data_IF_779872357886
#
_entry.id   IF_779872357886
#
_cell.length_a   1.000
_cell.length_b   1.000
_cell.length_c   1.000
_cell.angle_alpha   90.00
_cell.angle_beta   90.00
_cell.angle_gamma   90.00
#
_symmetry.space_group_name_H-M   'P 1'
#
loop_
_entity.id
_entity.type
_entity.pdbx_description
1 polymer ?
#
# COMPACT_ATOMS: atom_id res chain seq x y z
N UNK A 1 58.08 -17.70 -26.37
CA UNK A 1 57.65 -15.77 -26.10
C UNK A 1 56.56 -16.28 -25.56
N UNK A 2 55.95 -15.60 -24.64
CA UNK A 2 54.94 -15.45 -23.37
C UNK A 2 53.56 -14.69 -23.92
N UNK A 3 52.69 -14.22 -22.90
CA UNK A 3 51.56 -13.57 -22.59
C UNK A 3 50.61 -13.16 -23.27
N UNK A 4 49.19 -13.04 -23.10
CA UNK A 4 48.37 -12.81 -21.86
C UNK A 4 47.26 -13.64 -21.58
N UNK A 5 46.87 -14.38 -20.63
CA UNK A 5 45.73 -13.61 -19.52
C UNK A 5 44.48 -12.74 -19.53
N UNK A 6 43.64 -13.08 -19.01
CA UNK A 6 42.57 -12.41 -17.93
C UNK A 6 41.34 -13.34 -17.78
N UNK A 7 41.02 -14.30 -16.64
CA UNK A 7 40.74 -13.97 -15.85
C UNK A 7 39.34 -13.34 -15.40
N UNK A 8 38.17 -13.98 -15.85
CA UNK A 8 36.72 -13.93 -14.82
C UNK A 8 37.03 -14.75 -13.89
N UNK A 9 36.81 -14.41 -12.87
CA UNK A 9 36.45 -15.09 -11.29
C UNK A 9 35.87 -14.49 -10.33
N UNK A 10 34.13 -15.36 -10.05
CA UNK A 10 33.89 -14.79 -9.22
C UNK A 10 31.75 -14.43 -9.37
N UNK A 11 31.10 -15.32 -9.61
CA UNK A 11 29.48 -15.43 -8.65
C UNK A 11 29.65 -16.18 -7.55
N UNK A 12 30.06 -16.47 -6.61
CA UNK A 12 29.06 -16.99 -5.92
C UNK A 12 27.92 -16.25 -5.60
N UNK A 13 26.82 -16.66 -5.81
CA UNK A 13 25.36 -15.97 -5.41
C UNK A 13 24.81 -17.18 -4.59
N UNK A 14 25.35 -16.41 -3.21
CA UNK A 14 23.91 -17.59 -1.81
C UNK A 14 22.97 -17.45 -2.14
N UNK A 15 22.38 -18.85 -2.33
CA UNK A 15 21.18 -19.45 -2.11
C UNK A 15 20.31 -18.92 -0.28
N UNK A 16 20.30 -18.26 -0.68
CA UNK A 16 19.41 -17.26 1.22
C UNK A 16 18.71 -18.65 0.95
N UNK A 17 18.11 -19.05 2.15
CA UNK A 17 16.83 -19.87 2.70
C UNK A 17 15.81 -18.89 2.44
N UNK A 18 14.77 -18.93 1.28
CA UNK A 18 13.54 -18.33 2.23
C UNK A 18 12.86 -19.37 3.36
N UNK A 19 13.18 -18.34 4.61
CA UNK A 19 12.65 -18.68 5.83
C UNK A 19 11.53 -18.37 5.10
N UNK A 20 10.43 -18.82 4.97
CA UNK A 20 8.84 -19.40 4.53
C UNK A 20 8.35 -19.18 6.52
N UNK A 21 8.35 -17.80 6.87
CA UNK A 21 8.15 -17.39 8.73
C UNK A 21 6.59 -17.77 7.96
N UNK A 22 6.11 -18.82 8.45
CA UNK A 22 4.14 -18.83 8.89
C UNK A 22 3.97 -18.52 10.05
N UNK A 23 3.62 -16.91 10.03
CA UNK A 23 3.37 -16.29 10.62
C UNK A 23 1.99 -16.05 10.96
N UNK A 24 1.17 -17.31 11.70
CA UNK A 24 -0.51 -16.93 12.28
C UNK A 24 -0.66 -16.11 13.22
N UNK A 25 -1.06 -14.99 13.08
CA UNK A 25 -2.02 -14.50 13.67
C UNK A 25 -1.37 -12.80 14.65
N UNK A 26 -0.59 -12.25 14.21
CA UNK A 26 0.23 -10.85 14.71
C UNK A 26 0.23 -10.07 12.89
N UNK A 27 -1.13 -9.85 12.32
CA UNK A 27 -0.65 -8.67 11.70
C UNK A 27 -0.12 -7.63 11.44
N UNK A 28 0.94 -7.05 11.12
CA UNK A 28 1.65 -5.76 11.55
C UNK A 28 0.64 -4.45 11.66
N UNK A 29 1.12 -3.29 12.21
CA UNK A 29 0.17 -1.97 11.83
C UNK A 29 0.35 -1.56 10.43
N UNK A 30 1.37 -2.35 9.77
CA UNK A 30 1.75 -1.76 8.81
C UNK A 30 1.05 -2.59 7.54
N UNK A 31 0.56 -3.76 7.52
CA UNK A 31 0.07 -4.79 6.89
C UNK A 31 -1.95 -4.08 7.29
N UNK A 32 -1.93 -3.67 8.37
CA UNK A 32 -3.23 -2.98 8.41
C UNK A 32 -3.65 -1.88 7.74
N UNK A 33 -2.64 -0.68 7.73
CA UNK A 33 -2.69 0.47 6.96
C UNK A 33 -2.68 0.12 5.35
N UNK A 34 -1.92 -0.96 4.77
CA UNK A 34 -2.07 -1.35 3.27
C UNK A 34 -3.61 -1.93 3.13
N UNK A 35 -3.93 -2.89 4.16
CA UNK A 35 -5.62 -3.23 3.66
C UNK A 35 -6.07 -2.25 3.61
N UNK A 36 -6.25 -1.16 4.29
CA UNK A 36 -6.77 -0.37 4.66
C UNK A 36 -7.19 0.41 2.97
N UNK A 37 -5.72 1.06 2.54
CA UNK A 37 -6.15 1.96 1.15
C UNK A 37 -6.29 0.53 0.10
N UNK A 38 -5.99 -0.74 0.02
CA UNK A 38 -6.28 -1.67 -0.92
C UNK A 38 -7.89 -1.66 -1.13
N UNK A 39 -8.80 -1.73 0.28
CA UNK A 39 -9.84 -1.67 0.83
C UNK A 39 -10.29 -0.48 -0.07
N UNK A 40 -9.81 0.55 0.02
CA UNK A 40 -10.54 2.08 -0.76
C UNK A 40 -10.38 1.81 -2.23
N UNK A 41 -9.09 1.54 -2.21
CA UNK A 41 -9.00 1.45 -3.68
C UNK A 41 -10.13 0.35 -4.68
N UNK A 42 -11.28 -1.08 -3.65
CA UNK A 42 -11.75 -1.44 -4.25
C UNK A 42 -13.06 -0.70 -4.25
N UNK A 43 -13.47 -0.34 -3.24
CA UNK A 43 -14.55 0.70 -3.43
C UNK A 43 -14.39 1.61 -4.40
N UNK A 44 -13.81 2.56 -4.85
CA UNK A 44 -13.27 3.41 -5.80
C UNK A 44 -13.28 2.49 -7.35
N UNK A 45 -12.79 1.14 -7.07
CA UNK A 45 -12.78 0.03 -8.96
C UNK A 45 -14.05 -0.29 -8.97
N UNK A 46 -14.99 -0.11 -7.98
CA UNK A 46 -16.85 -0.91 -7.81
C UNK A 46 -17.49 0.13 -7.85
N UNK A 47 -16.99 1.59 -7.31
CA UNK A 47 -17.91 2.67 -7.43
C UNK A 47 -17.62 4.31 -7.83
N UNK A 48 -16.33 4.20 -8.10
CA UNK A 48 -15.73 5.46 -8.55
C UNK A 48 -16.08 6.38 -9.83
N UNK A 49 -16.36 5.45 -11.21
CA UNK A 49 -17.25 6.06 -12.25
C UNK A 49 -18.72 5.97 -11.89
N UNK A 50 -19.41 5.83 -10.44
CA UNK A 50 -21.20 5.69 -10.77
C UNK A 50 -21.45 6.78 -9.69
N UNK A 51 -22.35 6.90 -8.91
CA UNK A 51 -23.27 7.70 -8.09
C UNK A 51 -21.87 8.46 -6.68
N UNK A 52 -21.54 9.40 -7.13
CA UNK A 52 -20.48 9.82 -6.40
C UNK A 52 -20.92 9.69 -4.48
N UNK A 53 -22.65 9.78 -4.46
CA UNK A 53 -22.77 9.80 -2.97
C UNK A 53 -23.08 8.33 -2.08
N UNK A 54 -23.07 7.28 -3.36
CA UNK A 54 -23.09 6.00 -2.61
C UNK A 54 -21.41 5.51 -2.92
N UNK A 55 -20.74 6.15 -3.67
CA UNK A 55 -18.83 6.44 -3.59
C UNK A 55 -18.50 6.65 -2.20
N UNK A 56 -19.33 7.61 -1.61
CA UNK A 56 -18.61 8.37 -0.58
C UNK A 56 -19.30 7.50 0.96
N UNK A 57 -20.60 6.86 0.35
CA UNK A 57 -21.38 6.04 2.09
C UNK A 57 -20.58 4.79 2.11
N UNK A 58 -19.68 4.30 0.94
CA UNK A 58 -19.37 3.04 0.97
C UNK A 58 -18.06 3.35 1.45
N UNK A 59 -16.91 4.48 1.32
CA UNK A 59 -15.68 4.59 1.58
C UNK A 59 -16.16 5.04 3.28
N UNK A 60 -16.82 5.85 3.63
CA UNK A 60 -17.55 6.09 5.15
C UNK A 60 -16.97 4.94 5.85
N UNK A 61 -18.33 3.90 5.01
CA UNK A 61 -18.12 2.78 6.02
C UNK A 61 -17.31 1.29 5.89
N UNK A 62 -16.44 1.95 4.81
CA UNK A 62 -15.00 0.65 4.46
C UNK A 62 -14.18 1.48 5.68
N UNK A 63 -14.36 3.00 6.27
CA UNK A 63 -13.25 3.49 7.57
C UNK A 63 -13.78 3.11 8.73
N UNK A 64 -15.20 2.44 9.16
CA UNK A 64 -15.94 2.41 10.30
C UNK A 64 -15.38 1.21 10.64
N UNK A 65 -14.94 1.34 11.95
CA UNK A 65 -14.02 0.60 12.91
C UNK A 65 -12.66 0.39 12.62
N UNK A 66 -11.95 0.81 11.59
CA UNK A 66 -10.86 0.91 10.97
C UNK A 66 -9.43 1.84 11.88
N UNK A 67 -10.01 2.21 12.76
CA UNK A 67 -9.05 3.24 13.49
C UNK A 67 -7.36 3.04 13.91
N UNK A 68 -7.96 1.60 13.97
CA UNK A 68 -6.42 1.19 14.19
C UNK A 68 -5.34 1.22 13.00
N UNK A 69 -6.12 1.08 12.02
CA UNK A 69 -5.33 0.64 10.42
C UNK A 69 -4.90 2.52 9.75
N UNK A 70 -6.16 3.42 10.41
CA UNK A 70 -6.28 4.70 10.33
C UNK A 70 -4.54 5.45 11.28
N UNK A 71 -4.53 4.91 12.45
CA UNK A 71 -3.33 5.05 13.05
C UNK A 71 -2.28 4.71 12.62
N UNK A 72 -2.18 3.77 12.25
CA UNK A 72 -1.07 2.99 12.12
C UNK A 72 -0.47 3.43 10.10
N UNK A 73 -1.26 4.20 9.50
CA UNK A 73 -1.05 5.22 8.26
C UNK A 73 -0.43 6.28 8.42
N UNK A 74 -1.02 6.57 9.58
CA UNK A 74 -0.36 8.20 10.38
C UNK A 74 0.98 7.80 10.98
N UNK A 75 1.30 7.13 11.64
CA UNK A 75 2.51 6.71 12.08
C UNK A 75 3.26 6.21 11.15
N UNK A 76 3.04 5.60 9.91
CA UNK A 76 3.89 4.94 9.04
C UNK A 76 4.43 6.58 8.21
N UNK A 77 3.63 7.75 8.13
CA UNK A 77 4.13 8.76 7.80
C UNK A 77 5.40 9.87 8.69
N UNK A 78 4.57 9.53 9.65
CA UNK A 78 5.36 10.30 10.86
C UNK A 78 6.56 9.93 11.22
N UNK A 79 6.75 8.36 11.48
CA UNK A 79 8.23 7.70 11.27
C UNK A 79 9.00 7.21 10.54
N UNK A 80 10.16 8.20 10.44
CA UNK A 80 11.16 7.16 9.64
C UNK A 80 11.65 6.03 9.32
N UNK A 81 11.39 4.83 10.80
CA UNK A 81 11.53 3.53 11.25
C UNK A 81 10.19 3.03 10.52
N UNK A 82 9.00 3.56 10.80
CA UNK A 82 7.95 3.07 9.85
C UNK A 82 8.01 2.91 8.66
N UNK A 83 8.45 4.24 8.05
CA UNK A 83 8.28 3.90 6.46
C UNK A 83 9.48 2.93 5.73
N UNK A 84 10.69 2.85 6.25
CA UNK A 84 11.04 1.56 6.38
C UNK A 84 10.71 0.50 6.16
N UNK A 85 9.86 0.20 7.46
CA UNK A 85 9.01 -1.21 7.20
C UNK A 85 8.25 -1.37 6.48
N UNK A 86 7.35 0.16 6.15
CA UNK A 86 6.46 0.46 5.06
C UNK A 86 6.65 0.06 3.95
N UNK A 87 8.09 0.13 3.47
CA UNK A 87 8.95 0.17 2.07
C UNK A 87 8.41 -1.50 1.45
N UNK A 88 8.64 -2.62 2.06
CA UNK A 88 8.16 -3.73 1.30
C UNK A 88 6.61 -4.00 0.78
N UNK A 89 5.90 -2.58 1.67
CA UNK A 89 4.64 -2.87 0.85
C UNK A 89 4.41 -1.82 0.20
N UNK A 90 5.36 -1.15 -0.51
CA UNK A 90 5.20 -0.12 -1.48
C UNK A 90 4.54 0.19 -2.51
N UNK A 91 4.59 -1.43 -3.00
CA UNK A 91 4.26 -1.61 -4.35
C UNK A 91 3.09 -1.85 -4.09
N UNK A 92 2.49 -2.22 -3.13
CA UNK A 92 0.72 -2.38 -3.52
C UNK A 92 0.47 -1.29 -2.37
N UNK A 93 1.05 -0.43 -1.75
CA UNK A 93 0.09 0.66 -1.66
C UNK A 93 0.31 1.89 -3.08
N UNK A 94 1.57 1.88 -3.77
CA UNK A 94 1.50 2.55 -5.15
C UNK A 94 0.38 1.83 -6.40
N UNK A 95 -0.09 1.14 -6.29
CA UNK A 95 -0.98 0.18 -7.27
C UNK A 95 -2.29 0.58 -6.68
N UNK A 96 -2.32 0.01 -5.16
CA UNK A 96 -3.68 0.92 -4.83
C UNK A 96 -4.27 2.12 -5.04
N UNK A 97 -3.06 2.89 -4.61
CA UNK A 97 -3.30 4.56 -4.58
C UNK A 97 -3.67 4.99 -6.73
N UNK A 98 -2.60 4.27 -7.66
CA UNK A 98 -3.08 4.27 -9.00
C UNK A 98 -4.77 3.97 -9.15
N UNK A 99 -5.36 2.71 -8.77
CA UNK A 99 -6.46 2.85 -8.60
C UNK A 99 -7.38 3.10 -8.39
N UNK A 100 -7.09 3.83 -6.86
CA UNK A 100 -7.92 5.54 -6.94
C UNK A 100 -7.80 6.28 -7.72
N UNK A 101 -6.84 6.95 -8.23
CA UNK A 101 -6.28 7.85 -8.97
C UNK A 101 -7.34 7.80 -10.67
N UNK A 102 -6.68 6.66 -11.13
CA UNK A 102 -7.88 6.39 -12.01
C UNK A 102 -9.55 6.26 -11.96
N UNK A 103 -10.05 5.54 -11.13
CA UNK A 103 -10.98 5.26 -10.72
C UNK A 103 -11.81 6.96 -10.08
N UNK A 104 -11.39 7.88 -9.43
CA UNK A 104 -11.63 8.78 -8.62
C UNK A 104 -11.69 10.26 -9.73
N UNK A 105 -11.66 10.43 -10.96
CA UNK A 105 -11.41 11.51 -11.89
C UNK A 105 -13.05 11.71 -12.10
N UNK A 106 -13.57 10.91 -11.67
CA UNK A 106 -15.38 11.38 -11.93
C UNK A 106 -16.07 12.04 -10.38
N UNK A 107 -15.55 11.37 -9.49
CA UNK A 107 -15.95 12.31 -7.64
C UNK A 107 -15.07 12.77 -6.78
N UNK A 108 -13.68 13.16 -7.60
CA UNK A 108 -12.96 13.70 -7.02
C UNK A 108 -13.34 15.21 -6.50
N UNK A 109 -15.15 15.61 -7.06
CA UNK A 109 -14.87 17.34 -6.55
C UNK A 109 -16.12 16.81 -5.94
N UNK A 110 -16.71 15.70 -5.09
CA UNK A 110 -17.49 15.28 -4.12
C UNK A 110 -16.39 15.48 -2.69
N UNK A 111 -17.41 16.25 -1.49
CA UNK A 111 -16.08 17.18 -0.86
C UNK A 111 -16.39 15.61 0.24
N UNK A 112 -16.87 14.64 0.53
CA UNK A 112 -17.24 13.71 1.22
C UNK A 112 -15.93 12.68 0.98
N UNK A 113 -16.04 12.67 -0.57
CA UNK A 113 -15.14 11.36 -1.12
C UNK A 113 -13.19 11.95 -0.71
N UNK A 114 -13.35 13.90 -0.91
CA UNK A 114 -12.06 14.37 -0.48
C UNK A 114 -11.71 13.96 1.07
N UNK A 115 -12.83 14.14 1.51
CA UNK A 115 -12.54 14.02 3.51
C UNK A 115 -11.88 12.81 3.77
N UNK A 116 -12.48 11.51 3.15
CA UNK A 116 -11.74 10.74 2.67
C UNK A 116 -10.40 9.98 2.67
N UNK A 117 -9.86 11.05 1.29
CA UNK A 117 -8.71 10.79 0.96
C UNK A 117 -7.97 11.51 1.82
N UNK A 118 -8.30 12.56 2.46
CA UNK A 118 -7.55 13.94 3.10
C UNK A 118 -6.92 12.77 4.48
N UNK A 119 -7.73 11.56 4.71
CA UNK A 119 -7.53 10.57 5.90
C UNK A 119 -6.23 10.01 5.81
N UNK A 120 -5.79 9.44 4.34
CA UNK A 120 -5.25 8.87 3.34
C UNK A 120 -3.58 9.03 2.85
N UNK A 121 -4.09 10.45 2.52
CA UNK A 121 -2.79 10.95 1.88
C UNK A 121 -2.68 12.35 2.64
#
# INVERSE_FOLDING_TARGET
MPTQQASFVTRLARLAPLSVALVLGCQSREEKAVELVESLATVFEKHGNGDCAVLADRLEGALVGKDDALAALAESDANKEARKRSAKYQQRIDAAFQKIVDNSRMCGKEPRVGAVLAKIL
#
